data_IF_471448084316
#
_entry.id   IF_471448084316
#
_cell.length_a   1.000
_cell.length_b   1.000
_cell.length_c   1.000
_cell.angle_alpha   90.00
_cell.angle_beta   90.00
_cell.angle_gamma   90.00
#
_symmetry.space_group_name_H-M   'P 1'
#
loop_
_entity.id
_entity.type
_entity.pdbx_description
1 polymer ?
#
# COMPACT_ATOMS: atom_id res chain seq x y z
N UNK A 1 -48.47 3.56 36.16
CA UNK A 1 -47.69 3.73 36.19
C UNK A 1 -46.31 2.94 34.86
N UNK A 2 -46.22 3.96 33.84
CA UNK A 2 -46.06 3.92 32.47
C UNK A 2 -44.69 3.99 32.55
N UNK A 3 -43.95 2.97 32.38
CA UNK A 3 -42.55 2.68 32.10
C UNK A 3 -41.98 3.10 30.50
N UNK A 4 -41.39 3.69 30.51
CA UNK A 4 -40.72 4.49 29.15
C UNK A 4 -39.35 3.61 28.93
N UNK A 5 -39.62 2.67 28.42
CA UNK A 5 -38.25 1.83 28.01
C UNK A 5 -37.64 2.73 26.74
N UNK A 6 -36.58 3.61 27.32
CA UNK A 6 -35.54 4.40 26.00
C UNK A 6 -34.25 3.06 25.49
N UNK A 7 -34.92 2.90 24.17
CA UNK A 7 -34.48 1.95 23.26
C UNK A 7 -32.82 3.15 22.77
N UNK A 8 -31.89 2.53 23.48
CA UNK A 8 -30.71 2.78 22.86
C UNK A 8 -30.22 2.45 21.46
N UNK A 9 -30.52 3.17 20.17
CA UNK A 9 -29.92 3.18 18.97
C UNK A 9 -28.45 3.11 19.30
N UNK A 10 -27.46 1.86 19.07
CA UNK A 10 -26.40 1.92 18.39
C UNK A 10 -26.16 1.85 17.40
N UNK A 11 -25.78 2.95 16.95
CA UNK A 11 -25.71 2.83 15.22
C UNK A 11 -23.83 2.23 15.27
N UNK A 12 -23.89 1.08 14.68
CA UNK A 12 -22.66 0.58 14.32
C UNK A 12 -22.29 1.18 13.29
N UNK A 13 -21.25 1.72 12.36
CA UNK A 13 -20.73 2.35 11.98
C UNK A 13 -19.72 1.34 10.89
N UNK A 14 -20.66 0.96 10.24
CA UNK A 14 -19.37 -0.33 9.34
C UNK A 14 -18.03 0.50 8.93
N UNK A 15 -17.06 0.58 9.44
CA UNK A 15 -15.91 0.65 8.42
C UNK A 15 -15.71 0.41 6.89
N UNK A 16 -16.35 0.90 6.18
CA UNK A 16 -15.83 0.47 4.89
C UNK A 16 -14.20 -0.10 4.24
N UNK A 17 -14.09 -1.10 3.95
CA UNK A 17 -12.45 -1.03 3.18
C UNK A 17 -12.42 0.31 2.29
N UNK A 18 -11.03 0.99 2.91
CA UNK A 18 -10.38 1.84 1.24
C UNK A 18 -9.51 1.50 0.74
N UNK A 19 -9.68 1.31 -0.73
CA UNK A 19 -9.19 1.17 -1.38
C UNK A 19 -8.26 2.18 -2.16
N UNK A 20 -7.27 2.14 -2.91
CA UNK A 20 -7.00 3.00 -4.39
C UNK A 20 -5.31 2.50 -4.41
N UNK A 21 -5.89 2.71 -6.02
CA UNK A 21 -4.52 2.25 -6.68
C UNK A 21 -3.60 3.83 -6.78
N UNK A 22 -2.62 3.82 -6.57
CA UNK A 22 -1.92 4.48 -6.50
C UNK A 22 -0.60 4.51 -7.59
N UNK A 23 -0.22 5.35 -8.69
CA UNK A 23 0.58 5.40 -9.45
C UNK A 23 1.93 5.90 -8.54
N UNK A 24 3.40 5.63 -8.36
CA UNK A 24 4.41 6.12 -7.82
C UNK A 24 5.90 6.27 -9.05
N UNK A 25 5.71 7.22 -9.41
CA UNK A 25 6.95 7.70 -10.54
C UNK A 25 8.42 7.39 -10.17
N UNK A 26 9.36 7.14 -10.36
CA UNK A 26 10.46 6.54 -9.92
C UNK A 26 11.46 7.83 -9.37
N UNK A 27 11.38 9.20 -10.68
CA UNK A 27 11.70 10.03 -9.87
C UNK A 27 11.11 11.65 -9.18
N UNK A 28 9.69 11.55 -9.65
CA UNK A 28 9.03 12.45 -8.90
C UNK A 28 8.67 11.76 -7.01
N UNK A 29 8.52 10.58 -6.77
CA UNK A 29 8.55 9.82 -5.55
C UNK A 29 9.64 9.35 -5.13
N UNK A 30 10.92 9.77 -5.38
CA UNK A 30 12.40 8.97 -4.81
C UNK A 30 12.84 9.90 -3.72
N UNK A 31 13.00 8.58 -2.95
CA UNK A 31 13.41 9.25 -1.56
C UNK A 31 14.63 10.25 -1.48
N UNK A 32 15.50 10.16 -2.86
CA UNK A 32 16.32 11.18 -3.15
C UNK A 32 16.00 12.89 -3.27
N UNK A 33 15.13 13.33 -3.00
CA UNK A 33 14.53 14.95 -3.36
C UNK A 33 13.52 14.84 -3.70
N UNK A 34 12.72 13.60 -4.18
CA UNK A 34 11.27 13.70 -4.44
C UNK A 34 10.06 13.76 -2.89
N UNK A 35 8.51 13.84 -3.41
CA UNK A 35 7.91 13.78 -2.36
C UNK A 35 7.05 12.75 -2.37
N UNK A 36 6.85 11.50 -1.53
CA UNK A 36 6.48 10.53 -1.74
C UNK A 36 4.45 10.70 -2.57
N UNK A 37 4.43 9.43 -3.16
CA UNK A 37 2.64 9.29 -3.72
C UNK A 37 1.99 9.40 -2.12
N UNK A 38 1.00 9.96 -2.38
CA UNK A 38 -0.17 10.01 -1.10
C UNK A 38 -1.24 8.17 -1.44
N UNK A 39 -1.28 7.48 -0.54
CA UNK A 39 -1.82 6.27 -0.80
C UNK A 39 -3.15 6.59 -0.18
N UNK A 40 -3.27 6.39 1.27
CA UNK A 40 -3.76 6.03 2.19
C UNK A 40 -3.57 7.20 3.73
N UNK A 41 -4.82 7.48 4.26
CA UNK A 41 -4.78 7.66 5.10
C UNK A 41 -5.71 6.79 5.91
N UNK A 42 -4.65 6.64 6.72
CA UNK A 42 -5.28 5.29 7.79
C UNK A 42 -5.35 5.35 9.09
N UNK A 43 -5.96 4.80 10.20
CA UNK A 43 -6.48 5.39 11.31
C UNK A 43 -5.28 4.77 12.16
N UNK A 44 -4.82 4.93 13.39
CA UNK A 44 -4.68 4.24 14.55
C UNK A 44 -4.21 2.96 14.52
N UNK A 45 -3.64 2.29 14.16
CA UNK A 45 -3.32 0.71 14.33
C UNK A 45 -4.03 -0.06 13.17
N UNK A 46 -4.60 0.68 11.93
CA UNK A 46 -5.21 0.00 11.14
C UNK A 46 -4.53 -0.82 10.09
N UNK A 47 -4.75 -1.71 9.88
CA UNK A 47 -3.94 -2.39 9.06
C UNK A 47 -4.38 -2.55 8.09
N UNK A 48 -3.28 -2.90 7.01
CA UNK A 48 -3.52 -2.50 5.65
C UNK A 48 -2.77 -3.14 4.54
N UNK A 49 -2.67 -3.36 3.33
CA UNK A 49 -2.03 -4.22 2.51
C UNK A 49 -1.59 -3.39 0.99
N UNK A 50 -0.48 -3.16 0.52
CA UNK A 50 0.13 -3.10 -0.80
C UNK A 50 0.13 -3.95 -1.55
N UNK A 51 -0.13 -3.86 -2.74
CA UNK A 51 0.26 -4.86 -3.63
C UNK A 51 0.71 -4.31 -4.85
N UNK A 52 1.88 -4.58 -5.81
CA UNK A 52 2.18 -4.10 -6.82
C UNK A 52 2.40 -5.49 -8.24
N UNK A 53 1.77 -5.76 -9.42
CA UNK A 53 1.91 -6.33 -9.68
C UNK A 53 3.39 -6.67 -10.65
N UNK A 54 4.36 -7.97 -10.41
CA UNK A 54 5.59 -8.04 -10.41
C UNK A 54 6.26 -8.13 -12.13
N UNK A 55 5.36 -7.46 -12.73
CA UNK A 55 6.00 -7.26 -14.11
C UNK A 55 5.37 -5.69 -14.56
N UNK A 56 5.00 -5.37 -13.44
CA UNK A 56 5.55 -3.83 -13.11
C UNK A 56 6.71 -3.08 -13.31
N UNK A 57 7.36 -2.28 -14.39
CA UNK A 57 8.99 -1.88 -14.10
C UNK A 57 9.28 -0.31 -14.29
N UNK A 58 10.19 0.00 -13.34
CA UNK A 58 10.76 1.02 -13.38
C UNK A 58 12.13 1.44 -13.06
N UNK A 59 13.03 2.57 -13.63
CA UNK A 59 14.77 2.40 -13.73
C UNK A 59 14.93 3.47 -13.12
N UNK A 60 16.27 2.80 -12.82
CA UNK A 60 17.06 3.62 -11.45
C UNK A 60 18.56 4.33 -12.29
N UNK A 61 18.07 4.76 -13.82
CA UNK A 61 19.28 5.44 -14.89
C UNK A 61 19.84 4.18 -15.56
N UNK A 62 21.17 4.55 -15.39
CA UNK A 62 21.86 3.65 -17.12
C UNK A 62 21.44 1.92 -16.78
N UNK A 63 21.31 1.87 -18.36
CA UNK A 63 21.15 0.07 -18.20
C UNK A 63 22.36 -0.36 -17.72
N UNK A 64 21.86 -2.02 -16.71
CA UNK A 64 21.05 -2.71 -17.03
C UNK A 64 20.12 -2.21 -15.54
N UNK A 65 19.40 -1.17 -15.32
CA UNK A 65 18.48 -0.93 -13.94
C UNK A 65 17.37 -1.11 -13.77
N UNK A 66 16.63 -1.76 -14.79
CA UNK A 66 15.30 -1.80 -14.69
C UNK A 66 15.10 -3.14 -13.49
N UNK A 67 14.05 -2.97 -12.84
CA UNK A 67 13.33 -3.76 -11.74
C UNK A 67 12.30 -3.45 -11.82
N UNK A 68 11.63 -4.51 -11.35
CA UNK A 68 10.02 -4.68 -10.47
C UNK A 68 10.18 -3.30 -9.19
N UNK A 69 9.07 -3.64 -8.29
CA UNK A 69 8.87 -2.77 -6.45
C UNK A 69 9.68 -3.63 -5.91
N UNK A 70 10.36 -4.77 -5.77
CA UNK A 70 11.57 -5.64 -4.91
C UNK A 70 12.58 -5.20 -5.19
N UNK A 71 12.62 -4.06 -6.29
CA UNK A 71 14.24 -3.72 -6.76
C UNK A 71 15.37 -4.63 -7.65
N UNK A 72 16.27 -3.40 -7.64
CA UNK A 72 17.99 -4.08 -8.32
C UNK A 72 17.98 -5.38 -7.75
N UNK A 73 17.35 -6.85 -8.24
CA UNK A 73 17.71 -8.36 -7.62
C UNK A 73 18.08 -8.84 -8.87
N UNK A 74 19.36 -10.02 -8.84
CA UNK A 74 19.72 -10.69 -9.83
C UNK A 74 18.07 -10.99 -10.51
N UNK A 75 18.27 -11.46 -11.66
CA UNK A 75 17.19 -12.08 -12.96
C UNK A 75 16.27 -11.53 -12.79
N UNK A 76 16.27 -10.27 -13.01
CA UNK A 76 14.80 -9.72 -13.21
C UNK A 76 15.18 -9.52 -15.06
N UNK A 77 13.88 -10.28 -15.56
CA UNK A 77 13.73 -10.43 -17.05
C UNK A 77 12.70 -10.05 -17.73
N UNK A 78 12.51 -9.61 -18.83
CA UNK A 78 11.85 -8.80 -19.68
C UNK A 78 10.15 -9.74 -19.86
N UNK A 79 9.35 -9.81 -19.55
CA UNK A 79 8.37 -10.61 -19.89
C UNK A 79 6.98 -9.73 -21.36
N UNK A 80 6.90 -10.76 -21.94
CA UNK A 80 5.79 -9.87 -23.04
C UNK A 80 4.36 -8.83 -21.78
N UNK A 81 4.08 -7.87 -21.93
CA UNK A 81 3.17 -7.06 -21.79
C UNK A 81 3.06 -6.32 -20.80
N UNK A 82 4.88 -6.42 -20.63
CA UNK A 82 4.95 -5.48 -19.54
C UNK A 82 4.84 -4.19 -19.52
N UNK A 83 4.79 -2.57 -18.77
CA UNK A 83 4.54 -1.20 -18.99
C UNK A 83 5.19 -0.43 -19.99
N UNK A 84 4.61 0.55 -20.76
CA UNK A 84 4.86 1.12 -22.42
C UNK A 84 5.99 1.83 -21.54
N UNK A 85 6.52 2.28 -20.70
CA UNK A 85 7.75 2.78 -20.19
C UNK A 85 8.91 2.08 -20.15
N UNK A 86 8.55 0.93 -21.07
CA UNK A 86 9.83 -0.29 -21.03
C UNK A 86 10.03 -0.14 -22.49
N UNK A 87 10.94 0.03 -23.22
CA UNK A 87 11.35 -0.41 -24.42
C UNK A 87 11.20 -1.91 -24.51
N UNK A 88 10.29 -2.32 -26.02
CA UNK A 88 9.80 -3.50 -26.50
C UNK A 88 11.12 -4.39 -26.34
N UNK A 89 11.54 -5.42 -25.66
CA UNK A 89 12.56 -6.42 -25.70
C UNK A 89 12.34 -7.48 -25.83
N UNK A 90 13.15 -8.56 -26.45
CA UNK A 90 12.73 -10.14 -26.70
C UNK A 90 12.27 -10.28 -25.43
N UNK A 91 11.35 -11.49 -25.22
CA UNK A 91 11.07 -12.03 -23.78
C UNK A 91 12.14 -12.60 -23.54
N UNK A 92 12.89 -12.89 -22.04
CA UNK A 92 13.95 -13.03 -21.45
C UNK A 92 15.00 -12.23 -21.63
N UNK A 93 15.18 -11.19 -22.21
CA UNK A 93 16.12 -10.59 -22.07
C UNK A 93 16.15 -9.85 -20.88
N UNK A 94 17.30 -9.76 -20.13
CA UNK A 94 17.69 -9.75 -19.10
C UNK A 94 18.02 -8.18 -18.89
N UNK A 95 17.07 -7.37 -17.68
CA UNK A 95 17.03 -5.79 -17.62
C UNK A 95 17.57 -5.35 -16.65
N UNK A 96 17.72 -6.19 -15.55
CA UNK A 96 18.10 -5.67 -14.04
C UNK A 96 19.03 -6.54 -13.94
N UNK A 97 20.40 -5.61 -12.99
CA UNK A 97 21.34 -6.07 -12.95
C UNK A 97 21.51 -6.03 -10.75
N UNK A 98 22.34 -7.13 -10.30
CA UNK A 98 22.38 -6.57 -8.67
C UNK A 98 23.01 -5.41 -8.50
N UNK A 99 22.34 -4.55 -7.98
CA UNK A 99 23.18 -3.36 -6.87
C UNK A 99 23.29 -3.28 -6.02
N UNK A 100 24.09 -2.80 -5.37
CA UNK A 100 24.61 -2.95 -3.39
C UNK A 100 22.97 -2.05 -3.18
N UNK A 101 23.13 -2.69 -1.88
CA UNK A 101 21.89 -1.79 -1.26
C UNK A 101 22.11 -0.55 -0.93
N UNK A 102 21.02 -0.09 -0.69
CA UNK A 102 21.49 2.13 -0.23
C UNK A 102 20.97 2.03 1.43
N UNK A 103 20.98 2.71 2.23
CA UNK A 103 20.54 2.92 3.20
C UNK A 103 20.30 4.43 3.45
N UNK A 104 19.18 4.22 3.82
CA UNK A 104 18.26 5.91 3.96
C UNK A 104 17.11 5.48 4.77
N UNK A 105 16.39 6.51 6.11
CA UNK A 105 15.69 6.70 6.83
C UNK A 105 15.54 5.12 7.68
N UNK A 106 16.78 4.83 8.29
CA UNK A 106 16.89 3.90 9.15
C UNK A 106 16.59 2.26 8.11
N UNK A 107 16.51 2.36 7.07
CA UNK A 107 15.91 1.11 6.00
C UNK A 107 17.31 0.69 4.94
N UNK A 108 18.00 -0.41 5.35
CA UNK A 108 18.83 -0.96 4.26
C UNK A 108 17.72 -1.51 3.03
N UNK A 109 17.28 -1.54 1.84
CA UNK A 109 17.09 -2.23 0.85
C UNK A 109 18.08 -2.12 -0.20
N UNK A 110 17.53 -2.89 -1.55
CA UNK A 110 18.27 -2.70 -3.21
C UNK A 110 17.51 -1.14 -3.66
N UNK A 111 18.13 -0.96 -4.40
CA UNK A 111 18.17 0.32 -5.31
C UNK A 111 16.76 -0.28 -6.22
N UNK A 112 15.61 0.66 -6.19
CA UNK A 112 14.75 0.44 -7.14
C UNK A 112 13.69 0.29 -6.25
N UNK A 113 13.84 -0.45 -4.85
CA UNK A 113 12.45 -1.10 -4.01
C UNK A 113 11.23 0.33 -3.99
N UNK A 114 10.07 -0.61 -4.08
CA UNK A 114 8.99 0.35 -3.36
C UNK A 114 8.91 0.18 -1.64
N UNK A 115 8.93 1.12 -1.30
CA UNK A 115 9.39 1.58 0.31
C UNK A 115 7.84 2.46 0.84
N UNK A 116 7.78 2.35 1.70
CA UNK A 116 6.38 3.43 2.55
C UNK A 116 6.84 4.36 3.84
N UNK A 117 6.16 5.58 3.86
CA UNK A 117 6.88 6.06 5.19
C UNK A 117 5.45 6.36 5.49
N UNK A 118 5.39 6.62 6.90
CA UNK A 118 3.92 7.22 7.72
C UNK A 118 4.45 8.95 8.45
N UNK A 119 6.02 9.04 8.17
CA UNK A 119 6.59 10.54 8.37
C UNK A 119 6.71 11.22 7.73
N UNK A 120 6.60 11.37 6.76
CA UNK A 120 7.15 12.28 5.22
C UNK A 120 8.54 11.90 4.56
N UNK A 121 8.89 10.85 4.94
CA UNK A 121 10.17 10.02 4.54
C UNK A 121 10.91 10.36 5.11
N UNK A 122 10.87 10.51 6.50
CA UNK A 122 11.66 10.54 7.51
C UNK A 122 12.11 8.92 8.22
N UNK A 123 11.79 8.23 7.90
CA UNK A 123 11.69 6.76 7.70
C UNK A 123 11.01 6.05 7.40
N UNK A 124 11.79 4.79 6.70
CA UNK A 124 11.05 4.18 5.43
C UNK A 124 10.60 2.77 6.14
N UNK A 125 9.96 2.04 5.51
CA UNK A 125 10.40 0.60 5.69
C UNK A 125 9.81 -0.20 4.37
N UNK A 126 9.91 -1.48 4.01
CA UNK A 126 10.10 -2.17 2.25
C UNK A 126 8.57 -2.74 2.38
N UNK A 127 8.24 -2.23 1.23
CA UNK A 127 7.12 -3.03 0.94
C UNK A 127 7.61 -3.85 -0.18
N UNK A 128 8.07 -3.85 -1.01
CA UNK A 128 8.52 -4.89 -2.60
C UNK A 128 7.23 -4.70 -3.51
N UNK A 129 6.87 -6.28 -3.87
CA UNK A 129 5.78 -6.57 -4.85
C UNK A 129 4.32 -6.87 -3.51
N UNK A 130 4.82 -6.69 -2.56
CA UNK A 130 3.42 -7.36 -1.78
C UNK A 130 3.85 -7.17 -0.29
N UNK A 131 3.00 -5.97 0.52
CA UNK A 131 3.21 -6.12 1.62
C UNK A 131 2.19 -5.95 2.74
N UNK A 132 2.26 -6.23 4.08
CA UNK A 132 0.83 -6.03 4.77
C UNK A 132 2.06 -5.86 6.23
N UNK A 133 0.57 -4.49 6.83
CA UNK A 133 1.35 -4.04 8.04
C UNK A 133 -0.18 -3.34 8.57
N UNK A 134 0.56 -2.39 9.66
CA UNK A 134 -0.23 -1.91 10.75
C UNK A 134 0.40 -0.65 10.35
N UNK A 135 -0.61 0.26 10.72
CA UNK A 135 -0.45 2.15 10.29
C UNK A 135 0.23 2.10 11.95
N UNK A 136 1.09 3.16 12.25
CA UNK A 136 1.63 3.71 13.57
C UNK A 136 0.25 3.96 14.31
N UNK A 137 0.53 3.81 16.17
CA UNK A 137 -0.49 4.30 17.27
C UNK A 137 -0.89 5.21 16.86
N UNK A 138 -0.59 6.35 15.93
CA UNK A 138 -0.78 7.84 15.69
C UNK A 138 -1.70 7.78 14.73
N UNK A 139 -1.96 6.83 14.07
CA UNK A 139 -2.24 7.42 12.31
C UNK A 139 -1.32 7.51 11.51
N UNK A 140 -2.14 7.90 10.24
CA UNK A 140 -1.32 8.74 9.50
C UNK A 140 -1.58 8.22 7.85
N UNK A 141 -1.02 9.58 7.22
CA UNK A 141 -0.94 9.34 5.71
C UNK A 141 0.34 8.24 5.53
N UNK A 142 0.07 7.12 4.64
CA UNK A 142 0.76 6.29 4.20
C UNK A 142 1.58 6.90 2.47
N UNK A 143 2.40 7.19 2.57
CA UNK A 143 3.31 7.94 1.14
C UNK A 143 4.37 6.47 0.52
N UNK A 144 3.93 5.99 -0.30
CA UNK A 144 5.19 5.03 -1.24
C UNK A 144 5.88 6.22 -1.96
N UNK A 145 6.93 5.36 -2.26
CA UNK A 145 8.37 5.92 -2.51
C UNK A 145 9.08 5.40 -3.41
N UNK A 146 10.28 5.47 -4.49
CA UNK A 146 11.16 5.05 -4.90
C UNK A 146 12.65 4.86 -4.33
N UNK A 147 12.85 3.87 -3.63
CA UNK A 147 13.83 3.98 -2.78
C UNK A 147 15.48 4.13 -3.76
N UNK A 148 16.22 5.38 -3.67
CA UNK A 148 17.35 6.13 -4.54
C UNK A 148 18.17 6.74 -3.79
N UNK A 149 19.33 6.81 -3.94
CA UNK A 149 20.08 8.03 -4.17
C UNK A 149 20.51 9.04 -4.50
N UNK A 150 19.61 8.90 -6.06
CA UNK A 150 19.94 9.72 -6.99
C UNK A 150 17.82 9.88 -7.84
N UNK A 151 17.63 11.11 -7.44
CA UNK A 151 16.22 10.98 -8.20
C UNK A 151 16.86 11.56 -10.14
N UNK A 152 17.90 12.61 -10.15
CA UNK A 152 17.86 12.87 -11.06
C UNK A 152 17.70 11.98 -12.79
N UNK A 153 18.19 10.80 -12.90
CA UNK A 153 18.20 9.81 -13.99
C UNK A 153 17.57 9.02 -13.98
N UNK A 154 16.13 8.79 -12.73
CA UNK A 154 15.04 7.80 -12.74
C UNK A 154 14.03 7.80 -13.30
N UNK A 155 13.44 6.80 -14.58
CA UNK A 155 12.45 6.90 -15.19
C UNK A 155 11.86 6.09 -14.37
N UNK A 156 10.10 5.45 -15.53
CA UNK A 156 8.93 5.46 -15.23
C UNK A 156 8.30 4.78 -14.35
N UNK A 157 7.41 4.57 -14.09
CA UNK A 157 6.54 4.69 -13.13
C UNK A 157 5.79 2.82 -12.54
N UNK A 158 5.23 2.60 -11.70
CA UNK A 158 4.28 1.40 -10.89
C UNK A 158 3.12 1.98 -10.31
N UNK A 159 2.28 0.92 -10.65
CA UNK A 159 0.82 1.15 -10.16
C UNK A 159 0.83 0.22 -8.89
N UNK A 160 0.78 0.74 -7.51
CA UNK A 160 0.68 0.04 -6.35
C UNK A 160 -1.03 -0.01 -5.80
N UNK A 161 -1.53 -1.04 -5.59
CA UNK A 161 -2.79 -1.19 -5.13
C UNK A 161 -2.42 -1.36 -3.85
N UNK A 162 -3.46 -0.19 -2.97
CA UNK A 162 -3.16 -0.05 -1.40
C UNK A 162 -4.61 -0.16 -1.03
N UNK A 163 -4.83 -1.07 -0.05
CA UNK A 163 -6.07 -1.04 1.06
C UNK A 163 -6.11 -1.24 2.35
N UNK A 164 -7.16 -0.50 3.14
CA UNK A 164 -7.07 -0.71 4.51
C UNK A 164 -8.07 -2.11 4.49
N UNK A 165 -7.49 -2.81 5.39
CA UNK A 165 -7.99 -3.84 6.13
C UNK A 165 -9.19 -3.48 6.97
N UNK A 166 -10.56 -3.70 6.92
CA UNK A 166 -11.09 -3.69 8.10
C UNK A 166 -11.00 -4.62 9.51
N UNK A 167 -11.47 -3.73 10.60
CA UNK A 167 -10.81 -4.87 11.56
C UNK A 167 -11.88 -5.69 11.94
N UNK A 168 -11.45 -7.35 12.47
CA UNK A 168 -12.53 -8.07 12.95
C UNK A 168 -13.86 -7.81 13.75
N UNK A 169 -13.13 -6.57 14.62
CA UNK A 169 -14.12 -5.87 15.95
C UNK A 169 -15.40 -5.16 15.06
N UNK A 170 -15.25 -4.65 13.79
CA UNK A 170 -15.73 -4.07 12.91
C UNK A 170 -16.81 -5.12 12.64
N UNK A 171 -16.96 -6.09 11.80
CA UNK A 171 -17.89 -6.96 11.17
C UNK A 171 -18.61 -7.56 12.76
N UNK A 172 -17.89 -8.28 13.94
CA UNK A 172 -18.50 -8.78 15.10
C UNK A 172 -19.55 -7.57 15.83
N UNK A 173 -19.44 -6.02 15.63
CA UNK A 173 -20.30 -5.34 16.22
C UNK A 173 -21.18 -5.28 15.12
N UNK A 174 -20.84 -5.36 13.89
CA UNK A 174 -22.19 -5.60 12.61
C UNK A 174 -23.21 -6.53 12.82
N UNK A 175 -22.41 -7.75 13.43
CA UNK A 175 -23.45 -9.00 13.10
C UNK A 175 -24.11 -8.72 14.64
N UNK A 176 -23.31 -7.88 15.91
CA UNK A 176 -24.24 -8.44 16.73
C UNK A 176 -25.65 -7.02 16.95
N UNK A 177 -24.93 -5.85 15.93
CA UNK A 177 -25.81 -5.03 15.84
C UNK A 177 -27.10 -5.47 14.87
N UNK A 178 -26.91 -6.40 14.22
CA UNK A 178 -28.01 -6.78 13.39
C UNK A 178 -29.02 -8.24 14.26
N UNK A 179 -28.25 -8.97 15.20
CA UNK A 179 -28.91 -9.84 16.16
C UNK A 179 -29.97 -9.08 16.82
N UNK A 180 -29.20 -8.12 17.74
CA UNK A 180 -30.44 -7.07 18.40
C UNK A 180 -31.59 -6.84 17.50
N UNK A 181 -31.44 -6.04 16.45
CA UNK A 181 -32.72 -5.71 15.88
C UNK A 181 -33.46 -6.70 15.27
N UNK A 182 -32.90 -8.03 15.12
CA UNK A 182 -33.66 -8.95 14.63
C UNK A 182 -34.48 -9.73 15.74
N UNK A 183 -33.73 -9.81 16.88
CA UNK A 183 -34.49 -9.44 18.85
C UNK A 183 -35.50 -8.77 18.50
N UNK A 184 -35.52 -7.30 18.25
CA UNK A 184 -36.32 -6.62 18.94
C UNK A 184 -37.55 -6.77 17.84
N UNK A 185 -37.48 -7.23 16.79
CA UNK A 185 -38.38 -7.05 15.24
C UNK A 185 -38.96 -8.31 15.79
N UNK A 186 -38.55 -9.45 15.96
CA UNK A 186 -39.31 -10.61 15.90
C UNK A 186 -40.44 -10.38 17.96
N UNK A 187 -39.55 -9.91 18.54
CA UNK A 187 -40.48 -9.04 19.58
C UNK A 187 -41.94 -8.48 20.08
N UNK A 188 -41.51 -7.72 18.69
CA UNK A 188 -42.54 -6.87 18.24
C UNK A 188 -43.71 -7.48 17.68
N UNK A 189 -43.22 -8.25 16.56
CA UNK A 189 -44.17 -9.38 16.27
C UNK A 189 -45.38 -10.75 16.90
N UNK A 190 -44.46 -10.35 18.29
CA UNK A 190 -45.02 -11.74 19.14
C UNK A 190 -46.20 -10.92 20.59
N UNK A 191 -46.08 -9.61 20.36
CA UNK A 191 -47.09 -8.94 20.89
C UNK A 191 -48.25 -8.36 20.31
#
# INVERSE_FOLDING_TARGET
MKTFFAAAIAASFAASAVAADVTVYAQANSTSGGSGALALHLAPGQAFTVTVDPADFWNAGDLPRWSNADGLAANVHFHAGMDAEIPVLPDGTQIGAVFSDWIQGGLTAPYGSLVGSFDGGAHFFRIGTSHSGFAPLGGGDLRLYYFDSNSGDNTGSISAHVAAVPEPETYAMLVAGLGVLGFVARRRRSA
#
